data_IF_667154703964
#
_entry.id   IF_667154703964
#
_cell.length_a   1.000
_cell.length_b   1.000
_cell.length_c   1.000
_cell.angle_alpha   90.00
_cell.angle_beta   90.00
_cell.angle_gamma   90.00
#
_symmetry.space_group_name_H-M   'P 1'
#
loop_
_entity.id
_entity.type
_entity.pdbx_description
1 polymer ?
#
# COMPACT_ATOMS: atom_id res chain seq x y z
N UNK A 1 20.43 6.30 7.77
CA UNK A 1 19.71 6.53 6.30
C UNK A 1 18.33 7.12 6.33
N UNK A 2 18.56 8.06 5.37
CA UNK A 2 17.40 9.33 5.26
C UNK A 2 16.11 8.26 4.12
N UNK A 3 15.29 8.37 5.25
CA UNK A 3 14.27 7.45 3.60
C UNK A 3 13.39 8.75 3.12
N UNK A 4 13.09 8.82 1.90
CA UNK A 4 11.90 9.69 1.17
C UNK A 4 10.52 9.11 1.94
N UNK A 5 10.69 9.57 3.13
CA UNK A 5 9.15 9.54 3.54
C UNK A 5 8.04 9.98 2.96
N UNK A 6 8.03 11.43 1.89
CA UNK A 6 6.78 12.06 1.77
C UNK A 6 5.63 12.24 2.46
N UNK A 7 6.10 13.03 3.87
CA UNK A 7 5.57 13.52 4.97
C UNK A 7 5.18 12.42 5.99
N UNK A 8 5.20 10.87 5.49
CA UNK A 8 4.98 9.94 6.59
C UNK A 8 6.25 9.83 7.41
N UNK A 9 6.18 9.57 8.99
CA UNK A 9 7.26 9.03 9.92
C UNK A 9 7.73 7.82 10.03
N UNK A 10 9.34 7.76 10.36
CA UNK A 10 9.98 6.52 10.45
C UNK A 10 8.67 5.71 10.99
N UNK A 11 7.85 5.86 11.75
CA UNK A 11 7.15 5.05 12.28
C UNK A 11 6.03 4.67 11.87
N UNK A 12 5.74 5.41 10.80
CA UNK A 12 4.51 5.16 9.71
C UNK A 12 5.30 4.13 8.53
N UNK A 13 6.27 4.19 8.20
CA UNK A 13 7.03 3.40 7.09
C UNK A 13 8.05 2.53 7.60
N UNK A 14 8.34 2.28 8.86
CA UNK A 14 9.34 1.82 9.66
C UNK A 14 8.96 0.02 8.79
N UNK A 15 7.69 -0.43 8.75
CA UNK A 15 7.66 -1.93 8.39
C UNK A 15 8.40 -2.12 7.25
N UNK A 16 8.74 -0.99 5.94
CA UNK A 16 9.69 -1.66 5.07
C UNK A 16 10.83 -2.11 5.55
N UNK A 17 11.76 -1.44 6.50
CA UNK A 17 13.05 -1.69 6.87
C UNK A 17 12.74 -3.59 7.21
N UNK A 18 11.66 -4.13 7.74
CA UNK A 18 11.70 -5.48 8.47
C UNK A 18 11.15 -6.27 6.83
N UNK A 19 10.69 -6.28 6.11
CA UNK A 19 10.44 -6.46 4.65
C UNK A 19 11.44 -7.47 4.26
N UNK A 20 10.94 -8.64 4.16
CA UNK A 20 12.05 -9.48 3.40
C UNK A 20 12.93 -9.23 2.33
N UNK A 21 13.72 -9.41 2.03
CA UNK A 21 15.10 -8.63 1.12
C UNK A 21 14.39 -9.41 -0.21
N UNK A 22 13.73 -10.91 -0.46
CA UNK A 22 13.13 -11.15 -1.42
C UNK A 22 11.84 -9.96 -2.21
N UNK A 23 11.30 -9.80 -1.06
CA UNK A 23 10.17 -8.58 -1.84
C UNK A 23 10.46 -7.66 -1.71
N UNK A 24 11.64 -7.01 -1.60
CA UNK A 24 12.05 -5.47 -1.94
C UNK A 24 12.91 -5.87 -3.18
N UNK A 25 13.10 -7.10 -3.30
CA UNK A 25 14.17 -6.81 -5.39
C UNK A 25 12.63 -7.19 -5.97
N UNK A 26 11.68 -8.02 -5.75
CA UNK A 26 10.91 -8.41 -6.48
C UNK A 26 10.47 -6.79 -7.03
N UNK A 27 9.70 -6.19 -6.14
CA UNK A 27 9.20 -4.61 -6.40
C UNK A 27 9.73 -3.70 -7.28
N UNK A 28 11.49 -3.80 -6.37
CA UNK A 28 12.34 -2.75 -7.48
C UNK A 28 12.75 -3.40 -9.00
N UNK A 29 12.48 -4.42 -9.27
CA UNK A 29 12.12 -4.91 -10.45
C UNK A 29 11.08 -5.07 -11.23
N UNK A 30 9.38 -4.41 -10.46
CA UNK A 30 8.58 -4.26 -10.68
C UNK A 30 8.12 -5.63 -11.28
N UNK A 31 8.29 -6.76 -10.44
CA UNK A 31 7.20 -8.24 -10.59
C UNK A 31 6.78 -7.97 -9.46
N UNK A 32 6.30 -7.23 -8.14
CA UNK A 32 5.17 -6.94 -7.34
C UNK A 32 4.89 -5.62 -7.30
N UNK A 33 3.56 -5.23 -7.80
CA UNK A 33 3.12 -3.90 -6.97
C UNK A 33 2.60 -3.88 -6.26
N UNK A 34 3.20 -3.06 -5.23
CA UNK A 34 2.37 -2.86 -3.91
C UNK A 34 1.76 -1.30 -4.06
N UNK A 35 1.71 -0.93 -4.73
CA UNK A 35 0.47 0.02 -5.10
C UNK A 35 -1.06 -0.88 -5.80
N UNK A 36 -0.53 -1.77 -6.29
CA UNK A 36 -1.89 -2.91 -6.78
C UNK A 36 -2.66 -3.05 -5.08
N UNK A 37 -1.39 -3.95 -4.70
CA UNK A 37 -1.37 -4.57 -3.28
C UNK A 37 -1.89 -3.72 -1.76
N UNK A 38 -1.93 -2.48 -2.19
CA UNK A 38 -2.55 -1.56 -1.23
C UNK A 38 -4.15 -0.80 -1.43
N UNK A 39 -4.44 -0.79 -3.22
CA UNK A 39 -5.58 -1.06 -3.19
C UNK A 39 -6.48 -1.67 -3.24
N UNK A 40 -6.05 -3.23 -3.42
CA UNK A 40 -6.63 -4.58 -2.85
C UNK A 40 -6.99 -4.93 -1.03
N UNK A 41 -6.10 -3.60 -0.25
CA UNK A 41 -6.11 -3.64 0.96
C UNK A 41 -7.19 -3.19 1.43
N UNK A 42 -7.30 -1.70 0.45
CA UNK A 42 -8.07 -0.89 0.78
C UNK A 42 -9.83 -1.40 0.64
N UNK A 43 -9.66 -1.80 -0.57
CA UNK A 43 -10.97 -2.00 -1.06
C UNK A 43 -11.31 -3.88 -0.42
N UNK A 44 -10.51 -4.42 0.03
CA UNK A 44 -10.86 -5.22 1.06
C UNK A 44 -11.60 -4.71 2.48
N UNK A 45 -10.90 -3.21 2.85
CA UNK A 45 -11.46 -2.47 3.88
C UNK A 45 -12.17 -1.78 3.80
N UNK A 46 -12.95 -1.60 2.56
CA UNK A 46 -14.12 -0.68 2.24
C UNK A 46 -13.92 0.73 2.54
N UNK A 47 -12.60 0.74 2.28
CA UNK A 47 -11.98 2.07 2.24
C UNK A 47 -11.74 2.93 0.95
N UNK A 48 -11.59 4.09 0.52
CA UNK A 48 -11.85 4.93 -0.75
C UNK A 48 -9.88 5.03 -0.84
N UNK A 49 -9.85 6.29 -1.66
CA UNK A 49 -8.13 6.75 -1.77
C UNK A 49 -7.70 7.15 -0.92
N UNK A 50 -8.46 7.89 -0.13
CA UNK A 50 -8.45 9.07 1.05
C UNK A 50 -8.17 8.13 2.31
N UNK A 51 -8.71 6.95 2.88
CA UNK A 51 -8.85 6.06 3.50
C UNK A 51 -10.09 6.66 4.22
N UNK A 52 -11.42 7.08 3.51
CA UNK A 52 -12.55 7.66 3.98
C UNK A 52 -13.54 5.73 3.94
N UNK A 53 -14.09 5.25 4.64
CA UNK A 53 -15.05 4.35 4.42
C UNK A 53 -16.16 4.98 3.82
N UNK A 54 -16.38 3.89 2.96
CA UNK A 54 -17.57 4.09 1.72
C UNK A 54 -18.26 2.64 1.32
N UNK A 55 -17.69 1.55 1.95
CA UNK A 55 -18.25 0.17 2.04
C UNK A 55 -17.84 -0.69 1.11
N UNK A 56 -17.86 -1.89 1.11
CA UNK A 56 -16.88 -2.83 0.50
C UNK A 56 -17.91 -2.40 -1.11
N UNK A 57 -18.69 -2.80 -1.91
CA UNK A 57 -19.02 -2.21 -2.72
C UNK A 57 -18.33 -1.33 -3.82
N UNK A 58 -18.33 -0.90 -2.87
CA UNK A 58 -18.18 1.10 -3.65
C UNK A 58 -16.71 1.19 -3.30
N UNK A 59 -15.68 0.55 -2.63
CA UNK A 59 -14.27 0.46 -2.14
C UNK A 59 -13.74 -0.10 -3.90
N UNK A 60 -14.23 -1.24 -3.94
CA UNK A 60 -14.14 -2.58 -5.14
C UNK A 60 -14.03 -1.51 -6.40
N UNK A 61 -15.05 -0.42 -6.50
CA UNK A 61 -15.32 -0.01 -7.89
C UNK A 61 -14.11 1.07 -7.91
N UNK A 62 -13.57 1.95 -6.67
CA UNK A 62 -12.63 3.00 -7.02
C UNK A 62 -11.44 2.66 -6.92
N UNK A 63 -11.28 1.38 -6.01
CA UNK A 63 -10.07 1.04 -6.02
C UNK A 63 -9.74 -0.13 -7.66
N UNK A 64 -10.84 -0.63 -8.60
CA UNK A 64 -10.79 -1.24 -9.85
C UNK A 64 -9.99 -2.69 -9.66
N UNK A 65 -10.90 -3.19 -8.14
CA UNK A 65 -10.56 -4.49 -7.69
C UNK A 65 -11.60 -5.80 -7.39
#
# INVERSE_FOLDING_TARGET
MSYTTNGFTIDEVGFIQIALTKVLAAVARGELDLNLIAREELAARGLDKNGVWVGFDQAAKIHYV
#
